data_IF_387464666586
#
_entry.id   IF_387464666586
#
_cell.length_a   1.000
_cell.length_b   1.000
_cell.length_c   1.000
_cell.angle_alpha   90.00
_cell.angle_beta   90.00
_cell.angle_gamma   90.00
#
_symmetry.space_group_name_H-M   'P 1'
#
loop_
_entity.id
_entity.type
_entity.pdbx_description
1 polymer ?
#
# COMPACT_ATOMS: atom_id res chain seq x y z
N UNK A 1 4.95 -8.89 0.49
CA UNK A 1 5.20 -7.40 -0.14
C UNK A 1 4.04 -7.07 -1.23
N UNK A 2 3.49 -6.31 -1.42
CA UNK A 2 2.27 -5.59 -2.01
C UNK A 2 3.39 -4.89 -3.48
N UNK A 3 2.37 -5.01 -4.74
CA UNK A 3 3.47 -5.03 -5.73
C UNK A 3 2.05 -4.83 -6.85
N UNK A 4 2.41 -4.10 -7.40
CA UNK A 4 0.99 -3.11 -8.32
C UNK A 4 0.83 -4.48 -9.50
N UNK A 5 1.23 -5.34 -9.82
CA UNK A 5 0.58 -6.17 -10.73
C UNK A 5 -0.51 -6.66 -9.44
N UNK A 6 -0.39 -6.86 -8.25
CA UNK A 6 -0.74 -7.85 -7.09
C UNK A 6 -2.55 -6.88 -6.85
N UNK A 7 -1.81 -5.22 -7.13
CA UNK A 7 -3.16 -4.74 -6.38
C UNK A 7 -3.84 -4.44 -7.83
N UNK A 8 -3.55 -4.69 -9.37
CA UNK A 8 -4.52 -4.47 -10.31
C UNK A 8 -5.14 -5.81 -10.24
N UNK A 9 -4.84 -7.24 -9.90
CA UNK A 9 -5.41 -8.11 -9.89
C UNK A 9 -6.39 -8.26 -8.89
N UNK A 10 -6.48 -7.48 -8.00
CA UNK A 10 -7.55 -7.64 -6.88
C UNK A 10 -8.69 -6.65 -7.24
N UNK A 11 -8.25 -5.77 -7.84
CA UNK A 11 -9.26 -4.56 -8.63
C UNK A 11 -9.93 -5.28 -9.41
N UNK A 12 -9.12 -6.56 -10.50
CA UNK A 12 -10.14 -7.03 -11.32
C UNK A 12 -10.58 -8.06 -11.13
N UNK A 13 -10.51 -8.30 -9.45
CA UNK A 13 -11.70 -9.51 -8.57
C UNK A 13 -12.78 -8.68 -7.88
N UNK A 14 -12.67 -7.40 -8.37
CA UNK A 14 -13.96 -6.45 -7.82
C UNK A 14 -13.66 -5.74 -6.24
N UNK A 15 -12.08 -5.95 -5.97
CA UNK A 15 -11.84 -5.70 -4.79
C UNK A 15 -11.77 -4.59 -4.83
N UNK A 16 -12.46 -3.40 -4.33
CA UNK A 16 -12.30 -1.71 -3.91
C UNK A 16 -10.97 -1.20 -2.66
N UNK A 17 -11.08 -2.04 -2.18
CA UNK A 17 -9.80 -1.20 -1.08
C UNK A 17 -9.08 -2.94 -0.54
N UNK A 18 -7.76 -2.31 -0.29
CA UNK A 18 -6.42 -3.03 -0.27
C UNK A 18 -5.98 -2.73 1.18
N UNK A 19 -5.88 -2.87 2.15
CA UNK A 19 -5.23 -3.07 3.29
C UNK A 19 -3.63 -3.65 3.93
N UNK A 20 -2.85 -2.56 3.90
CA UNK A 20 -1.49 -3.05 3.64
C UNK A 20 -0.55 -2.90 5.64
N UNK A 21 -0.20 -3.65 5.87
CA UNK A 21 0.35 -3.86 6.87
C UNK A 21 1.52 -2.94 7.15
N UNK A 22 1.52 -2.64 8.44
CA UNK A 22 3.05 -2.45 9.08
C UNK A 22 3.58 -3.34 9.94
N UNK A 23 5.07 -2.96 9.60
CA UNK A 23 6.01 -3.79 11.08
C UNK A 23 5.85 -3.05 12.20
N UNK A 24 5.80 -3.81 13.20
CA UNK A 24 5.74 -3.69 14.71
C UNK A 24 7.09 -3.27 14.60
N UNK A 25 7.17 -1.75 14.36
CA UNK A 25 8.82 -1.11 14.54
C UNK A 25 8.28 0.42 15.08
N UNK A 26 9.59 0.73 15.58
CA UNK A 26 9.97 2.23 15.94
C UNK A 26 9.45 3.17 15.06
N UNK A 27 8.67 4.61 14.95
CA UNK A 27 8.43 5.37 14.01
C UNK A 27 8.77 5.61 12.50
N UNK A 28 10.32 5.82 13.02
CA UNK A 28 11.11 6.22 12.14
C UNK A 28 10.98 5.09 10.54
N UNK A 29 10.98 3.82 11.02
CA UNK A 29 10.79 2.71 10.07
C UNK A 29 9.65 2.75 9.91
N UNK A 30 8.36 2.84 10.57
CA UNK A 30 6.93 2.48 10.40
C UNK A 30 6.87 3.87 8.52
N UNK A 31 7.89 5.19 8.77
CA UNK A 31 7.38 6.30 8.11
C UNK A 31 7.86 5.75 7.06
N UNK A 32 9.48 5.30 6.77
CA UNK A 32 9.80 4.80 5.17
C UNK A 32 9.03 3.90 4.71
N UNK A 33 8.24 2.66 5.43
CA UNK A 33 7.29 1.63 5.11
C UNK A 33 6.43 2.63 5.03
N UNK A 34 5.54 3.78 5.26
CA UNK A 34 4.72 4.10 4.79
C UNK A 34 5.04 4.88 3.67
N UNK A 35 5.71 5.69 3.45
CA UNK A 35 6.53 6.88 2.08
C UNK A 35 6.50 5.52 1.40
N UNK A 36 7.08 4.14 1.17
CA UNK A 36 7.42 3.18 -0.25
C UNK A 36 5.46 2.73 -0.05
N UNK A 37 4.78 3.50 0.15
CA UNK A 37 3.23 3.07 -0.11
C UNK A 37 2.60 4.12 -0.72
N UNK A 38 2.86 5.49 -0.80
CA UNK A 38 2.69 6.57 -1.39
C UNK A 38 1.77 6.73 -2.59
N UNK A 39 2.73 5.78 -3.69
CA UNK A 39 2.91 5.49 -4.58
C UNK A 39 1.48 4.67 -5.16
N UNK A 40 0.59 4.07 -4.23
CA UNK A 40 -0.57 3.31 -4.39
C UNK A 40 -1.74 4.09 -4.14
N UNK A 41 -0.96 5.46 -3.50
CA UNK A 41 -2.71 6.26 -2.79
C UNK A 41 -2.42 7.93 -4.05
N UNK A 42 -1.85 7.93 -5.03
CA UNK A 42 -1.79 9.01 -5.97
C UNK A 42 -3.00 9.22 -6.60
N UNK A 43 -4.09 9.53 -5.84
CA UNK A 43 -4.92 9.94 -6.76
C UNK A 43 -5.76 11.51 -5.72
N UNK A 44 -6.08 12.36 -6.35
CA UNK A 44 -6.47 13.18 -5.65
C UNK A 44 -5.68 14.62 -4.66
N UNK A 45 -4.92 14.89 -5.40
CA UNK A 45 -4.84 16.50 -5.30
C UNK A 45 -5.01 17.19 -6.52
#
# INVERSE_FOLDING_TARGET
>A
MPSPGKIDHYASLGLHEVVLSLPSAPRDEVLTVLDSYARYVAGDT
#
